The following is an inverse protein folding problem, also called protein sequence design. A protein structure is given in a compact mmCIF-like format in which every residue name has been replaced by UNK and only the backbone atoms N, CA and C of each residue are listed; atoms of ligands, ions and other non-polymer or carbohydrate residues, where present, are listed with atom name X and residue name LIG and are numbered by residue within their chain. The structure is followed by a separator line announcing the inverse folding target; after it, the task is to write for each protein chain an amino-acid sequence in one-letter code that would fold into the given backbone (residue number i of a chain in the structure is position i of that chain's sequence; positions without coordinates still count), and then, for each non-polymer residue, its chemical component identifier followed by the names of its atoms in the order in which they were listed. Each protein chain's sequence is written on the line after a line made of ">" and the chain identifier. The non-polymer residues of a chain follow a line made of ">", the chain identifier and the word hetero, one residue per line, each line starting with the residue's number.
data_IF_496061459920
#
_entry.id   IF_496061459920
#
_cell.length_a   1.000
_cell.length_b   1.000
_cell.length_c   1.000
_cell.angle_alpha   90.00
_cell.angle_beta   90.00
_cell.angle_gamma   90.00
#
_symmetry.space_group_name_H-M   'P 1'
#
loop_
_entity.id
_entity.type
_entity.pdbx_description
1 polymer ?
#
# COMPACT_ATOMS: atom_id res chain seq x y z
N UNK A 1 -47.02 52.87 17.89
CA UNK A 1 -46.16 51.19 18.53
C UNK A 1 -46.13 50.41 17.03
N UNK A 2 -46.99 50.14 15.74
CA UNK A 2 -46.93 49.96 14.78
C UNK A 2 -45.51 49.62 14.30
N UNK A 3 -44.76 51.29 13.77
CA UNK A 3 -44.08 51.13 13.13
C UNK A 3 -42.44 50.39 13.97
N UNK A 4 -42.26 50.76 15.24
CA UNK A 4 -41.51 49.77 15.82
C UNK A 4 -41.68 48.25 15.77
N UNK A 5 -42.86 47.62 15.76
CA UNK A 5 -42.71 46.11 15.42
C UNK A 5 -42.32 45.16 14.43
N UNK A 6 -42.33 46.34 13.33
CA UNK A 6 -41.94 46.27 12.02
C UNK A 6 -40.48 46.13 11.73
N UNK A 7 -39.88 47.41 12.48
CA UNK A 7 -38.82 47.00 12.43
C UNK A 7 -37.50 45.99 13.19
N UNK A 8 -38.63 45.57 14.33
CA UNK A 8 -38.21 44.83 15.51
C UNK A 8 -38.42 43.29 14.46
N UNK A 9 -39.50 42.97 13.89
CA UNK A 9 -39.29 41.87 12.95
C UNK A 9 -38.56 41.91 11.76
N UNK A 10 -38.09 43.18 11.04
CA UNK A 10 -36.95 42.98 10.14
C UNK A 10 -35.88 42.63 11.05
N UNK A 11 -35.61 42.59 11.88
CA UNK A 11 -34.19 42.57 12.69
C UNK A 11 -34.34 41.27 12.54
N UNK A 12 -35.03 40.72 13.34
CA UNK A 12 -35.57 39.41 14.01
C UNK A 12 -34.83 37.88 12.45
N UNK A 13 -35.78 38.75 11.43
CA UNK A 13 -35.54 37.70 10.01
C UNK A 13 -34.60 38.04 9.85
N UNK A 14 -33.56 39.37 9.68
CA UNK A 14 -32.11 39.02 9.07
C UNK A 14 -31.26 38.56 10.27
N UNK A 15 -31.30 38.05 11.63
CA UNK A 15 -31.16 36.84 12.24
C UNK A 15 -31.15 36.09 11.88
N UNK A 16 -31.66 35.01 11.39
CA UNK A 16 -32.22 34.05 11.15
C UNK A 16 -31.84 34.18 9.43
N UNK A 17 -30.85 34.61 8.63
CA UNK A 17 -30.50 34.27 7.83
C UNK A 17 -29.18 34.26 7.67
N UNK A 18 -28.17 34.12 8.88
CA UNK A 18 -26.81 34.15 9.23
C UNK A 18 -26.62 32.68 9.53
N UNK A 19 -27.43 31.53 9.80
CA UNK A 19 -27.76 30.33 10.46
C UNK A 19 -27.97 28.73 9.54
N UNK A 20 -26.98 28.98 8.30
CA UNK A 20 -26.81 27.85 7.49
C UNK A 20 -25.71 28.30 6.64
N UNK A 21 -24.62 28.26 7.13
CA UNK A 21 -22.96 28.14 6.98
C UNK A 21 -22.92 26.34 6.93
N UNK A 22 -23.23 25.79 5.66
CA UNK A 22 -23.20 24.94 5.41
C UNK A 22 -21.55 24.54 5.52
N UNK A 23 -20.52 23.79 6.27
CA UNK A 23 -19.50 23.52 6.34
C UNK A 23 -19.21 23.02 5.11
N UNK A 24 -18.21 23.71 4.63
CA UNK A 24 -17.93 23.29 2.87
C UNK A 24 -17.25 21.95 1.93
N UNK A 25 -17.37 20.50 3.59
CA UNK A 25 -17.38 19.51 3.85
C UNK A 25 -15.47 19.78 3.58
N UNK A 26 -14.71 18.28 3.65
CA UNK A 26 -13.89 18.18 3.17
C UNK A 26 -13.89 18.07 1.41
N UNK A 27 -12.77 18.86 1.24
CA UNK A 27 -12.59 18.96 -0.62
C UNK A 27 -11.37 18.36 -1.06
N UNK A 28 -11.48 17.25 -1.92
CA UNK A 28 -10.15 17.11 -2.75
C UNK A 28 -10.40 17.36 -4.07
N UNK A 29 -9.40 18.66 -4.70
CA UNK A 29 -9.43 19.04 -5.84
C UNK A 29 -8.30 18.44 -6.83
N UNK A 30 -8.41 18.21 -7.87
CA UNK A 30 -7.39 17.69 -8.49
C UNK A 30 -7.07 18.10 -10.12
N UNK A 31 -6.00 18.54 -10.84
CA UNK A 31 -5.63 18.50 -11.97
C UNK A 31 -4.82 17.34 -12.60
N UNK A 32 -5.23 16.36 -13.06
CA UNK A 32 -4.58 15.28 -13.91
C UNK A 32 -4.59 15.42 -15.36
N UNK A 33 -3.24 14.97 -16.02
CA UNK A 33 -3.02 15.30 -17.42
C UNK A 33 -3.40 13.59 -17.80
N UNK A 34 -3.53 13.13 -19.01
CA UNK A 34 -4.02 11.95 -19.61
C UNK A 34 -4.76 10.90 -18.93
N UNK A 35 -5.56 11.69 -18.22
CA UNK A 35 -6.46 10.73 -18.09
C UNK A 35 -7.71 9.62 -19.39
N UNK A 36 -8.04 8.81 -19.21
CA UNK A 36 -8.20 7.92 -20.57
C UNK A 36 -9.52 7.93 -20.16
N UNK A 37 -10.22 7.75 -18.47
CA UNK A 37 -10.99 7.46 -18.38
C UNK A 37 -12.24 9.49 -18.16
N UNK A 38 -13.40 9.43 -18.81
CA UNK A 38 -14.03 10.95 -17.54
C UNK A 38 -14.58 10.15 -16.51
N UNK A 39 -13.98 9.58 -15.63
CA UNK A 39 -14.43 9.86 -14.24
C UNK A 39 -13.30 8.80 -13.28
N UNK A 40 -13.08 9.36 -12.36
CA UNK A 40 -12.21 8.80 -11.50
C UNK A 40 -12.93 7.91 -10.32
N UNK A 41 -12.72 7.20 -10.12
CA UNK A 41 -12.56 6.06 -9.15
C UNK A 41 -12.10 6.38 -7.23
N UNK A 42 -12.99 6.85 -6.33
CA UNK A 42 -12.37 7.05 -5.26
C UNK A 42 -12.51 6.09 -4.22
N UNK A 43 -11.65 5.08 -3.35
CA UNK A 43 -12.10 4.43 -2.61
C UNK A 43 -11.61 4.84 -1.05
N UNK A 44 -12.20 4.55 -0.01
CA UNK A 44 -11.73 4.89 1.92
C UNK A 44 -12.70 4.10 2.41
N UNK A 45 -12.11 3.83 3.76
CA UNK A 45 -12.78 3.22 4.64
C UNK A 45 -13.74 4.28 5.74
N UNK A 46 -15.06 3.54 5.60
CA UNK A 46 -15.77 4.66 6.54
C UNK A 46 -16.44 4.08 7.37
N UNK A 47 -16.11 3.96 8.62
CA UNK A 47 -16.41 2.89 10.18
C UNK A 47 -15.53 1.60 9.49
N UNK A 48 -16.67 0.70 9.65
CA UNK A 48 -15.95 -0.90 8.80
C UNK A 48 -16.62 -0.84 7.46
N UNK A 49 -16.65 0.10 6.74
CA UNK A 49 -17.07 -0.25 5.58
C UNK A 49 -16.21 0.40 4.92
N UNK A 50 -16.21 -0.21 3.63
CA UNK A 50 -15.34 -0.12 2.31
C UNK A 50 -16.23 0.94 1.33
N UNK A 51 -16.28 2.45 1.04
CA UNK A 51 -16.80 3.23 0.06
C UNK A 51 -15.89 3.26 -1.15
N UNK A 52 -16.89 3.30 -2.25
CA UNK A 52 -16.43 3.57 -3.75
C UNK A 52 -17.33 4.52 -4.54
N UNK A 53 -16.83 5.43 -4.46
CA UNK A 53 -17.44 6.81 -5.34
C UNK A 53 -16.93 6.92 -6.64
N UNK A 54 -17.81 7.31 -7.41
CA UNK A 54 -17.25 7.85 -8.77
C UNK A 54 -17.38 9.74 -8.70
N UNK A 55 -15.70 9.95 -9.38
CA UNK A 55 -16.11 11.47 -9.62
C UNK A 55 -15.98 11.76 -11.06
N UNK A 56 -16.51 12.97 -11.48
CA UNK A 56 -16.85 12.94 -12.82
C UNK A 56 -15.47 14.07 -12.58
N UNK A 57 -14.81 13.87 -13.86
CA UNK A 57 -13.70 15.05 -14.65
C UNK A 57 -14.02 15.54 -15.56
N UNK A 58 -14.22 16.76 -14.78
CA UNK A 58 -14.80 18.16 -16.40
C UNK A 58 -13.56 18.26 -17.36
N UNK A 59 -14.03 18.93 -18.52
CA UNK A 59 -13.47 19.04 -19.63
C UNK A 59 -11.97 19.86 -19.71
N UNK A 60 -11.23 20.20 -18.63
CA UNK A 60 -9.84 20.80 -17.87
C UNK A 60 -9.53 19.62 -17.79
N UNK A 61 -9.52 18.67 -17.56
CA UNK A 61 -9.11 17.60 -16.73
C UNK A 61 -9.05 17.45 -15.43
N UNK A 62 -9.61 18.73 -14.58
CA UNK A 62 -9.80 18.58 -13.65
C UNK A 62 -11.03 18.29 -12.51
N UNK A 63 -11.21 17.50 -11.48
CA UNK A 63 -12.20 17.43 -10.94
C UNK A 63 -12.04 18.12 -9.36
N UNK A 64 -13.61 18.21 -8.56
CA UNK A 64 -13.49 17.99 -7.04
C UNK A 64 -14.79 17.46 -6.61
N UNK A 65 -14.15 16.94 -5.31
CA UNK A 65 -14.75 16.03 -4.87
C UNK A 65 -14.99 16.35 -3.65
N UNK A 66 -16.55 16.65 -3.25
CA UNK A 66 -16.65 17.15 -1.53
C UNK A 66 -17.08 15.77 -1.14
N UNK A 67 -16.86 15.45 0.23
CA UNK A 67 -16.98 14.06 0.72
C UNK A 67 -17.24 15.03 2.24
N UNK A 68 -17.84 14.28 2.99
CA UNK A 68 -17.93 14.28 4.81
C UNK A 68 -17.29 13.15 5.38
N UNK A 69 -16.23 13.34 6.42
CA UNK A 69 -15.61 12.74 7.03
C UNK A 69 -15.17 13.52 8.51
N UNK A 70 -15.12 12.54 9.13
CA UNK A 70 -14.72 13.50 10.42
C UNK A 70 -13.54 13.30 11.37
N UNK A 71 -12.59 12.13 10.90
CA UNK A 71 -11.13 11.29 11.08
C UNK A 71 -10.35 11.96 9.90
N UNK A 72 -9.22 12.09 10.13
CA UNK A 72 -8.13 11.94 8.89
C UNK A 72 -8.93 10.38 8.13
N UNK A 73 -8.57 10.71 7.44
CA UNK A 73 -9.10 9.28 6.26
C UNK A 73 -8.48 9.26 4.89
N UNK A 74 -7.41 7.96 4.50
CA UNK A 74 -6.88 7.35 3.32
C UNK A 74 -7.86 7.76 2.23
N UNK A 75 -7.90 8.21 1.07
CA UNK A 75 -8.58 8.51 0.10
C UNK A 75 -7.73 7.49 -1.30
N UNK A 76 -8.21 6.43 -1.58
CA UNK A 76 -7.02 5.66 -2.78
C UNK A 76 -7.84 6.28 -4.40
N UNK A 77 -7.43 6.95 -5.32
CA UNK A 77 -7.85 7.82 -6.17
C UNK A 77 -7.51 6.95 -7.18
N UNK A 78 -8.25 5.84 -8.15
CA UNK A 78 -8.00 5.44 -9.21
C UNK A 78 -7.88 6.11 -10.53
N UNK A 79 -6.40 5.75 -11.28
CA UNK A 79 -6.23 7.18 -12.40
C UNK A 79 -5.59 5.98 -13.17
N UNK A 80 -6.65 5.84 -14.79
CA UNK A 80 -6.18 4.70 -15.66
C UNK A 80 -6.07 3.43 -14.23
N UNK A 81 -5.19 2.76 -14.88
CA UNK A 81 -4.55 1.76 -14.42
C UNK A 81 -3.84 1.70 -12.75
N UNK A 82 -3.48 2.75 -12.74
CA UNK A 82 -2.43 2.89 -11.43
C UNK A 82 -3.56 3.76 -10.46
N UNK A 83 -2.76 4.28 -9.26
CA UNK A 83 -3.60 4.91 -8.28
C UNK A 83 -2.77 5.66 -7.53
N UNK A 84 -3.38 6.99 -6.63
CA UNK A 84 -2.38 7.84 -5.93
C UNK A 84 -3.64 7.99 -4.48
N UNK A 85 -2.29 8.01 -3.67
CA UNK A 85 -3.43 8.10 -2.08
C UNK A 85 -3.57 9.45 -1.64
N UNK A 86 -4.18 9.72 -1.12
CA UNK A 86 -4.80 11.15 -0.92
C UNK A 86 -5.24 11.25 0.86
N UNK A 87 -4.48 11.93 1.79
CA UNK A 87 -4.62 11.68 2.98
C UNK A 87 -5.74 13.23 3.19
N UNK A 88 -6.57 13.13 4.11
CA UNK A 88 -7.56 14.38 4.23
C UNK A 88 -8.44 14.21 5.21
N UNK A 89 -8.34 15.31 6.41
CA UNK A 89 -9.23 15.64 7.36
C UNK A 89 -10.33 16.16 7.58
N UNK A 90 -11.21 16.22 8.55
CA UNK A 90 -12.66 16.84 8.33
C UNK A 90 -12.25 18.71 8.55
N UNK A 91 -13.32 19.11 7.41
CA UNK A 91 -13.01 20.26 6.57
C UNK A 91 -11.67 20.79 5.52
N UNK A 92 -10.83 19.47 5.35
CA UNK A 92 -9.76 20.76 4.75
C UNK A 92 -9.69 20.38 3.40
N UNK A 93 -9.58 21.01 2.68
CA UNK A 93 -8.84 21.32 1.02
C UNK A 93 -7.69 20.63 0.74
N UNK A 94 -7.70 19.92 0.20
CA UNK A 94 -6.61 19.13 -0.87
C UNK A 94 -6.47 18.85 -1.95
N UNK A 95 -5.44 18.84 -2.54
CA UNK A 95 -5.12 19.13 -4.26
C UNK A 95 -4.41 18.12 -4.56
N UNK A 96 -4.62 17.78 -5.73
CA UNK A 96 -4.23 16.37 -6.24
C UNK A 96 -3.61 17.08 -7.74
N UNK A 97 -2.18 17.22 -8.44
CA UNK A 97 -1.92 17.63 -9.48
C UNK A 97 -0.63 16.18 -10.05
N UNK A 98 -1.15 16.30 -11.21
CA UNK A 98 -0.13 15.37 -12.03
C UNK A 98 -0.23 14.53 -13.44
N UNK A 99 0.09 13.47 -13.40
CA UNK A 99 0.02 12.94 -14.47
C UNK A 99 -0.38 11.47 -14.88
N UNK A 100 -1.65 11.03 -15.52
CA UNK A 100 -2.24 9.76 -14.79
C UNK A 100 -1.36 8.38 -16.07
N UNK A 101 -0.18 9.00 -16.64
CA UNK A 101 0.63 8.03 -16.82
C UNK A 101 1.86 8.03 -15.75
N UNK A 102 2.17 8.51 -14.85
CA UNK A 102 2.87 8.75 -13.86
C UNK A 102 2.25 8.94 -12.19
N UNK A 103 1.45 7.91 -12.08
CA UNK A 103 1.00 7.84 -10.78
C UNK A 103 1.74 8.04 -9.51
N UNK A 104 2.76 7.49 -9.40
CA UNK A 104 3.79 7.19 -8.22
C UNK A 104 4.19 8.70 -8.13
N UNK A 105 4.40 9.16 -9.20
CA UNK A 105 4.60 11.29 -9.09
C UNK A 105 3.94 12.04 -8.92
N UNK A 106 2.36 11.64 -9.03
CA UNK A 106 1.25 12.18 -8.36
C UNK A 106 1.90 13.34 -6.87
N UNK A 107 1.14 14.50 -7.13
CA UNK A 107 1.72 15.22 -5.82
C UNK A 107 0.44 15.46 -5.19
N UNK A 108 0.22 15.55 -3.95
CA UNK A 108 -0.64 15.85 -2.86
C UNK A 108 -0.41 16.66 -2.05
N UNK A 109 -1.28 17.74 -1.70
CA UNK A 109 -0.67 18.96 -0.86
C UNK A 109 -2.43 19.42 -0.43
N UNK A 110 -2.11 19.91 1.28
CA UNK A 110 -3.26 20.48 1.43
C UNK A 110 -3.20 20.47 3.31
N UNK A 111 -2.33 19.53 3.29
CA UNK A 111 -1.91 18.66 4.96
C UNK A 111 -0.45 18.46 5.05
N UNK A 112 0.28 18.38 6.10
CA UNK A 112 1.18 17.56 6.78
C UNK A 112 1.80 16.75 5.90
N UNK A 113 0.71 15.45 6.18
CA UNK A 113 1.33 13.94 5.70
C UNK A 113 1.10 13.83 4.11
N UNK A 114 0.33 14.72 3.17
CA UNK A 114 0.75 15.04 2.08
C UNK A 114 1.82 15.57 1.18
N UNK A 115 1.93 16.83 2.06
CA UNK A 115 3.26 17.54 1.82
C UNK A 115 4.19 17.26 2.03
N UNK A 116 4.43 15.83 3.21
CA UNK A 116 5.85 15.20 3.55
C UNK A 116 5.96 13.77 2.46
N UNK A 117 4.77 13.37 2.06
CA UNK A 117 4.85 12.55 1.31
C UNK A 117 5.38 13.55 -0.44
N UNK A 118 5.02 14.00 -0.37
CA UNK A 118 5.10 14.71 -2.23
C UNK A 118 6.12 15.39 -1.87
N UNK A 119 7.28 15.69 -0.98
CA UNK A 119 8.29 15.83 -0.96
C UNK A 119 9.41 14.63 -1.25
N UNK A 120 9.04 13.59 -0.34
CA UNK A 120 9.46 12.55 -0.41
C UNK A 120 9.88 11.86 -2.21
N UNK A 121 8.64 12.38 -2.63
CA UNK A 121 8.24 11.64 -4.42
C UNK A 121 9.04 12.80 -5.09
N UNK A 122 9.16 14.13 -4.64
CA UNK A 122 9.96 14.87 -5.26
C UNK A 122 11.57 14.85 -5.61
N UNK A 123 12.01 13.96 -4.51
CA UNK A 123 13.64 14.10 -3.99
C UNK A 123 13.63 12.35 -5.03
N UNK A 124 12.68 11.84 -4.85
CA UNK A 124 13.07 10.49 -5.72
C UNK A 124 12.16 10.52 -6.90
N UNK A 125 12.28 11.25 -7.45
CA UNK A 125 11.03 11.42 -8.80
C UNK A 125 11.82 10.50 -10.23
N UNK A 126 13.00 10.79 -10.37
CA UNK A 126 13.79 9.98 -11.37
C UNK A 126 13.51 8.73 -11.19
N UNK A 127 13.92 8.11 -9.85
CA UNK A 127 13.63 6.70 -9.51
C UNK A 127 11.97 6.59 -9.97
N UNK A 128 11.07 6.76 -9.35
CA UNK A 128 10.17 6.72 -9.48
C UNK A 128 9.59 6.71 -10.74
N UNK A 129 9.79 7.69 -11.95
CA UNK A 129 9.31 7.85 -13.43
C UNK A 129 10.02 6.51 -13.95
N UNK A 130 11.36 6.29 -13.61
CA UNK A 130 11.79 5.14 -14.46
C UNK A 130 11.04 3.85 -13.94
N UNK A 131 10.70 3.76 -12.81
CA UNK A 131 9.97 2.81 -12.38
C UNK A 131 8.46 2.80 -12.75
N UNK A 132 7.97 3.56 -12.90
CA UNK A 132 6.82 3.55 -14.18
C UNK A 132 6.71 3.26 -15.32
N UNK A 133 8.19 3.77 -16.11
CA UNK A 133 8.11 3.25 -17.41
C UNK A 133 8.48 1.92 -17.45
N UNK A 134 9.54 1.49 -17.33
CA UNK A 134 9.97 -0.49 -16.29
C UNK A 134 8.45 -1.17 -15.98
N UNK A 135 7.76 -0.40 -15.61
CA UNK A 135 6.58 -1.43 -14.81
C UNK A 135 5.44 -1.19 -16.64
N UNK A 136 4.84 -0.25 -17.06
CA UNK A 136 4.07 -0.09 -18.35
C UNK A 136 5.10 -1.16 -19.36
N UNK A 137 6.37 -0.76 -19.84
CA UNK A 137 6.85 -1.82 -20.64
C UNK A 137 7.07 -3.08 -20.28
N UNK A 138 6.98 -3.76 -19.22
CA UNK A 138 6.68 -5.29 -18.49
C UNK A 138 5.22 -5.57 -18.90
N UNK A 139 4.26 -4.49 -18.47
CA UNK A 139 2.88 -5.26 -18.85
C UNK A 139 2.64 -5.37 -20.55
N UNK A 140 3.16 -4.36 -21.10
CA UNK A 140 3.27 -4.67 -22.36
C UNK A 140 4.10 -6.04 -22.94
N UNK A 141 5.10 -6.58 -22.57
CA UNK A 141 5.33 -7.64 -23.21
C UNK A 141 4.31 -8.53 -22.16
N UNK A 142 3.56 -8.95 -21.40
CA UNK A 142 2.54 -9.77 -21.00
C UNK A 142 1.42 -10.10 -22.08
N UNK A 143 0.88 -9.02 -22.77
CA UNK A 143 0.21 -8.81 -23.71
C UNK A 143 0.51 -9.50 -24.75
N UNK A 144 1.93 -9.81 -25.45
CA UNK A 144 2.87 -10.36 -26.61
C UNK A 144 3.12 -11.24 -26.38
N UNK A 145 2.42 -12.54 -26.10
CA UNK A 145 2.52 -13.25 -25.72
C UNK A 145 3.06 -14.66 -26.85
N UNK A 146 4.43 -15.86 -27.04
CA UNK A 146 5.10 -16.29 -27.98
C UNK A 146 6.26 -15.76 -29.06
N UNK A 147 7.19 -15.42 -28.18
CA UNK A 147 8.46 -15.54 -28.53
C UNK A 147 9.58 -15.65 -27.41
N UNK A 148 10.52 -16.89 -27.92
CA UNK A 148 11.59 -17.39 -26.93
C UNK A 148 12.65 -15.91 -26.96
N UNK A 149 12.58 -15.01 -27.54
CA UNK A 149 13.47 -13.96 -27.68
C UNK A 149 13.42 -12.99 -26.57
N UNK A 150 12.20 -12.72 -26.04
CA UNK A 150 11.47 -11.89 -25.25
C UNK A 150 12.03 -12.31 -23.80
N UNK A 151 12.61 -13.53 -23.30
CA UNK A 151 12.28 -13.70 -21.91
C UNK A 151 13.58 -13.59 -21.57
N UNK A 152 14.80 -13.00 -22.19
CA UNK A 152 15.75 -12.29 -21.45
C UNK A 152 15.57 -10.39 -21.58
N UNK A 153 15.07 -10.48 -22.20
CA UNK A 153 14.82 -8.78 -21.77
C UNK A 153 13.66 -8.59 -20.75
N UNK A 154 12.82 -9.56 -20.56
CA UNK A 154 11.79 -9.57 -19.34
C UNK A 154 12.72 -9.79 -18.00
N UNK A 155 13.63 -10.90 -17.98
CA UNK A 155 14.13 -10.88 -17.22
C UNK A 155 15.48 -9.90 -16.40
N UNK A 156 15.64 -9.03 -17.88
CA UNK A 156 16.63 -7.71 -17.78
C UNK A 156 15.70 -6.55 -16.65
N UNK A 157 14.58 -6.58 -17.75
CA UNK A 157 13.42 -5.60 -17.16
C UNK A 157 13.11 -6.08 -15.27
N UNK A 158 12.70 -7.28 -14.79
CA UNK A 158 12.76 -7.42 -13.84
C UNK A 158 13.77 -6.96 -12.66
N UNK A 159 14.84 -7.38 -13.29
CA UNK A 159 16.19 -7.35 -12.48
C UNK A 159 16.41 -5.87 -12.25
N UNK A 160 16.03 -5.27 -13.21
CA UNK A 160 16.10 -3.66 -13.06
C UNK A 160 15.14 -2.91 -12.09
N UNK A 161 13.97 -3.18 -11.87
CA UNK A 161 12.70 -3.25 -11.10
C UNK A 161 13.28 -3.23 -9.98
N UNK A 162 13.76 -4.70 -9.72
CA UNK A 162 14.31 -4.88 -8.05
C UNK A 162 15.51 -3.81 -7.68
N UNK A 163 16.17 -3.95 -8.77
CA UNK A 163 17.25 -3.12 -8.41
C UNK A 163 16.66 -1.11 -7.57
N UNK A 164 15.47 -0.89 -8.76
CA UNK A 164 15.11 0.56 -8.39
C UNK A 164 14.04 0.52 -7.39
N UNK A 165 13.71 -0.89 -6.88
CA UNK A 165 12.90 -0.98 -5.93
C UNK A 165 13.60 -0.78 -4.41
N UNK A 166 14.58 -1.67 -4.67
CA UNK A 166 15.72 -1.55 -3.28
C UNK A 166 16.09 -0.29 -3.11
N UNK A 167 16.79 0.78 -4.04
CA UNK A 167 17.30 1.86 -4.08
C UNK A 167 15.90 2.61 -3.71
N UNK A 168 14.75 2.77 -3.92
CA UNK A 168 13.92 3.23 -3.00
C UNK A 168 13.53 2.91 -1.76
N UNK A 169 13.45 1.66 -1.79
CA UNK A 169 13.41 1.26 -0.08
C UNK A 169 14.06 1.74 0.84
N UNK A 170 15.69 1.88 0.03
CA UNK A 170 16.99 2.54 1.06
C UNK A 170 16.48 4.16 0.94
N UNK A 171 15.74 4.52 0.42
CA UNK A 171 15.36 6.09 0.43
C UNK A 171 14.51 6.42 1.36
N UNK A 172 13.55 5.40 1.27
CA UNK A 172 12.80 5.57 2.19
C UNK A 172 13.01 5.07 3.50
N UNK A 173 13.99 4.30 3.85
CA UNK A 173 14.55 4.04 4.88
C UNK A 173 15.70 5.17 5.72
N UNK A 174 16.08 5.53 4.73
CA UNK A 174 16.66 7.22 5.03
C UNK A 174 15.93 8.54 5.62
N UNK A 175 14.69 8.51 5.12
CA UNK A 175 13.66 9.66 5.53
C UNK A 175 12.69 8.81 6.60
N UNK A 176 13.09 8.00 7.07
CA UNK A 176 12.52 7.48 8.37
C UNK A 176 13.22 7.63 9.60
N UNK A 177 14.45 7.66 9.23
CA UNK A 177 15.51 8.39 10.24
C UNK A 177 15.38 9.46 10.45
N UNK A 178 15.90 10.34 9.38
CA UNK A 178 15.54 11.69 9.17
C UNK A 178 14.52 12.25 10.10
N UNK A 179 12.90 11.54 10.25
CA UNK A 179 11.77 11.84 10.12
C UNK A 179 10.69 10.99 11.45
N UNK A 180 11.45 10.60 12.08
CA UNK A 180 11.02 9.15 13.36
C UNK A 180 9.60 9.92 13.52
N UNK A 181 9.27 11.20 14.28
CA UNK A 181 7.69 11.23 14.73
C UNK A 181 7.11 11.63 13.89
N UNK A 182 7.03 11.60 12.29
CA UNK A 182 6.30 12.03 11.47
C UNK A 182 5.08 10.78 10.85
N UNK A 183 3.82 11.12 10.66
CA UNK A 183 3.03 10.07 10.01
C UNK A 183 3.42 9.49 8.46
N UNK A 184 4.27 10.65 7.66
CA UNK A 184 4.77 10.12 6.72
C UNK A 184 5.50 9.00 6.60
N UNK A 185 6.21 9.04 7.72
CA UNK A 185 7.55 7.62 7.55
C UNK A 185 6.36 6.33 7.88
N UNK A 186 5.39 6.58 9.06
CA UNK A 186 4.66 5.54 9.40
C UNK A 186 4.12 4.45 8.70
N UNK A 187 3.51 5.62 6.78
CA UNK A 187 3.11 5.59 5.42
C UNK A 187 4.23 4.99 4.75
N UNK A 188 5.50 5.14 4.74
CA UNK A 188 6.84 4.96 4.02
C UNK A 188 6.75 3.76 4.89
N UNK A 189 6.62 3.38 5.63
CA UNK A 189 6.95 2.49 6.47
C UNK A 189 6.24 0.87 5.54
N UNK A 190 4.94 1.73 5.59
CA UNK A 190 3.80 0.55 4.85
C UNK A 190 4.10 -0.17 3.74
N UNK A 191 4.39 1.11 3.05
CA UNK A 191 4.46 0.93 1.82
C UNK A 191 5.60 0.38 0.64
N UNK A 192 7.07 0.15 1.98
CA UNK A 192 7.90 -0.08 1.40
C UNK A 192 8.67 -1.28 2.21
N UNK A 193 8.03 -1.79 3.50
CA UNK A 193 8.53 -2.85 4.15
C UNK A 193 7.32 -3.94 4.72
N UNK A 194 6.20 -3.38 4.49
CA UNK A 194 5.55 -4.93 4.61
C UNK A 194 5.46 -5.94 3.45
N UNK A 195 6.24 -5.60 2.69
CA UNK A 195 6.51 -6.99 1.63
C UNK A 195 8.14 -7.04 1.20
N UNK A 196 8.83 -6.82 1.79
CA UNK A 196 10.32 -7.12 2.10
C UNK A 196 10.28 -8.85 2.25
N UNK A 197 11.36 -9.17 1.33
CA UNK A 197 11.72 -10.54 1.23
C UNK A 197 12.82 -10.58 2.68
N UNK A 198 13.06 -9.90 3.85
CA UNK A 198 13.62 -9.54 4.76
C UNK A 198 13.09 -9.50 6.05
N UNK A 199 12.17 -10.16 6.53
CA UNK A 199 11.66 -10.06 7.88
C UNK A 199 12.07 -9.15 8.99
N UNK A 200 13.43 -8.97 8.97
CA UNK A 200 13.95 -8.00 10.09
C UNK A 200 13.66 -6.65 9.60
N UNK A 201 13.21 -6.37 8.30
CA UNK A 201 13.90 -5.23 7.88
C UNK A 201 12.49 -4.06 8.17
N UNK A 202 11.47 -4.79 8.46
CA UNK A 202 10.16 -4.20 9.04
C UNK A 202 10.44 -4.04 10.56
N UNK A 203 10.68 -4.88 11.52
CA UNK A 203 11.05 -4.58 12.56
C UNK A 203 12.00 -3.37 12.91
N UNK A 204 13.24 -3.17 12.26
CA UNK A 204 14.06 -2.65 12.73
C UNK A 204 13.42 -1.40 12.18
N UNK A 205 12.79 -0.85 11.22
CA UNK A 205 12.24 0.86 10.98
C UNK A 205 11.08 1.13 11.65
N UNK A 206 10.65 -0.14 12.26
CA UNK A 206 9.31 0.19 13.11
C UNK A 206 10.18 1.04 14.14
N UNK A 207 11.61 0.29 14.43
CA UNK A 207 12.18 0.55 15.74
C UNK A 207 12.58 1.78 15.53
N UNK A 208 12.69 2.79 14.67
CA UNK A 208 13.06 3.90 14.32
C UNK A 208 12.00 4.81 14.72
N UNK A 209 11.17 4.55 14.94
CA UNK A 209 9.54 5.55 15.32
C UNK A 209 9.99 5.92 16.46
N UNK A 210 9.24 7.57 17.10
CA UNK A 210 9.28 8.12 17.88
C UNK A 210 7.81 9.03 18.46
N UNK A 211 7.60 9.46 19.68
CA UNK A 211 6.53 10.78 19.43
C UNK A 211 5.10 9.31 19.30
N UNK A 212 3.97 10.81 19.05
CA UNK A 212 2.66 10.07 18.81
C UNK A 212 2.73 8.86 18.00
N UNK A 213 3.20 9.14 17.08
CA UNK A 213 3.38 7.59 15.78
C UNK A 213 3.31 6.59 16.22
N UNK A 214 3.96 6.15 17.08
CA UNK A 214 4.29 5.05 17.65
C UNK A 214 3.32 4.32 18.60
N UNK A 215 2.36 5.49 18.88
CA UNK A 215 1.05 4.87 19.45
C UNK A 215 -0.35 4.38 18.87
N UNK A 216 -0.04 4.89 17.43
CA UNK A 216 -0.74 4.88 16.52
C UNK A 216 -1.51 3.33 16.75
N UNK A 217 -2.43 2.74 16.14
CA UNK A 217 -3.08 1.60 15.70
C UNK A 217 -2.65 0.83 14.89
N UNK A 218 -2.39 1.50 13.86
CA UNK A 218 -1.56 0.96 12.46
C UNK A 218 -0.26 0.51 13.02
N UNK A 219 0.65 1.13 13.67
CA UNK A 219 1.91 1.12 14.18
C UNK A 219 2.13 -0.30 14.93
N UNK A 220 0.51 -0.44 16.04
CA UNK A 220 0.48 -1.76 16.66
C UNK A 220 0.14 -2.73 15.89
N UNK A 221 -0.60 -2.52 14.68
CA UNK A 221 -0.69 -3.80 13.96
C UNK A 221 0.67 -4.16 13.09
N UNK A 222 1.70 -3.23 12.55
CA UNK A 222 2.41 -3.54 11.86
C UNK A 222 3.06 -4.19 12.88
N UNK A 223 3.90 -3.93 13.97
CA UNK A 223 4.51 -4.29 15.12
C UNK A 223 4.02 -5.85 15.28
N UNK A 224 2.79 -6.40 15.26
CA UNK A 224 2.66 -7.74 15.59
C UNK A 224 2.47 -8.45 14.36
N UNK A 225 1.90 -7.58 13.30
CA UNK A 225 2.81 -8.19 11.74
C UNK A 225 4.03 -8.65 11.89
N UNK A 226 5.22 -7.77 11.97
CA UNK A 226 6.50 -7.80 12.18
C UNK A 226 7.02 -8.99 12.72
N UNK A 227 6.62 -9.07 14.21
CA UNK A 227 6.70 -10.42 15.39
C UNK A 227 6.35 -11.61 14.16
N UNK A 228 5.07 -11.54 13.74
CA UNK A 228 4.67 -12.63 13.22
C UNK A 228 5.66 -13.14 12.06
N UNK A 229 6.42 -12.11 11.25
CA UNK A 229 7.29 -12.37 10.33
C UNK A 229 8.48 -13.14 10.31
N UNK A 230 8.83 -12.21 11.78
CA UNK A 230 10.10 -12.71 12.73
C UNK A 230 9.63 -14.46 12.98
N UNK A 231 8.99 -15.10 13.27
CA UNK A 231 8.94 -16.48 13.33
C UNK A 231 9.41 -17.47 12.20
N UNK A 232 9.92 -16.73 11.13
CA UNK A 232 10.11 -17.51 9.76
C UNK A 232 11.69 -17.10 9.11
N UNK A 233 12.00 -16.00 9.96
CA UNK A 233 13.36 -15.11 9.42
C UNK A 233 14.67 -16.20 9.59
N UNK A 234 15.74 -15.93 8.91
CA UNK A 234 16.87 -16.41 9.34
C UNK A 234 17.25 -16.63 10.03
N UNK A 235 17.71 -17.51 10.97
CA UNK A 235 17.89 -17.90 11.88
C UNK A 235 16.87 -18.20 13.20
N UNK A 236 16.07 -17.84 12.81
CA UNK A 236 14.70 -18.17 13.60
C UNK A 236 14.94 -19.92 13.82
N UNK A 237 14.13 -19.94 15.15
CA UNK A 237 13.49 -21.43 15.54
C UNK A 237 12.83 -21.95 15.00
N UNK A 238 12.49 -23.10 14.61
CA UNK A 238 11.56 -23.56 13.92
C UNK A 238 10.23 -23.80 14.76
N UNK A 239 9.26 -22.90 14.65
CA UNK A 239 7.88 -23.53 15.19
C UNK A 239 7.69 -24.82 15.61
N UNK A 240 6.90 -24.85 16.89
CA UNK A 240 6.60 -26.22 17.47
C UNK A 240 5.31 -26.52 16.15
N UNK A 241 5.36 -27.87 15.45
CA UNK A 241 4.20 -28.04 14.35
C UNK A 241 3.80 -29.76 14.70
N UNK A 242 2.68 -30.06 14.45
CA UNK A 242 1.67 -31.69 14.80
C UNK A 242 1.18 -31.45 13.73
N UNK A 243 1.08 -32.72 13.29
CA UNK A 243 0.57 -33.10 11.66
C UNK A 243 0.44 -34.48 11.99
N UNK A 244 -0.77 -34.61 11.08
CA UNK A 244 -0.88 -36.45 10.54
C UNK A 244 -0.61 -36.42 9.49
N UNK A 245 0.43 -37.10 9.44
CA UNK A 245 0.59 -38.38 7.69
C UNK A 245 -0.87 -38.74 7.13
N UNK A 246 -0.57 -39.11 5.59
CA UNK A 246 -0.76 -40.03 5.16
C UNK A 246 -1.73 -41.39 5.36
N UNK A 247 -1.28 -42.16 6.58
CA UNK A 247 -1.01 -43.49 7.05
C UNK A 247 -2.10 -43.15 8.55
N UNK A 248 -2.16 -42.00 8.85
CA UNK A 248 -2.57 -41.63 10.55
C UNK A 248 -2.19 -41.36 11.48
N UNK A 249 -0.70 -41.45 10.91
CA UNK A 249 0.67 -41.27 12.19
C UNK A 249 0.75 -39.97 12.53
N UNK A 250 1.00 -39.56 14.07
CA UNK A 250 1.54 -38.25 14.47
C UNK A 250 2.89 -38.01 14.18
N UNK A 251 3.46 -36.47 13.06
CA UNK A 251 4.40 -36.30 13.14
C UNK A 251 4.57 -34.77 13.96
N UNK A 252 5.53 -34.75 14.01
CA UNK A 252 5.75 -33.14 14.91
C UNK A 252 7.44 -32.46 14.80
N UNK A 253 7.60 -31.39 14.76
CA UNK A 253 8.64 -30.67 14.88
C UNK A 253 10.24 -31.81 15.39
N UNK A 254 10.02 -32.10 16.37
CA UNK A 254 11.06 -32.79 17.02
C UNK A 254 11.26 -34.00 16.10
N UNK A 255 10.49 -34.72 15.28
CA UNK A 255 10.94 -36.11 14.53
C UNK A 255 11.99 -35.38 13.22
N UNK A 256 12.61 -34.50 13.42
CA UNK A 256 13.19 -34.06 12.17
C UNK A 256 14.45 -33.52 12.84
N UNK A 257 15.05 -33.41 13.62
CA UNK A 257 15.80 -32.90 14.82
C UNK A 257 16.94 -33.56 13.93
N UNK A 258 18.32 -33.06 13.80
CA UNK A 258 19.58 -33.07 12.74
C UNK A 258 19.35 -33.25 11.46
N UNK A 259 18.32 -33.25 11.00
CA UNK A 259 18.23 -33.02 9.10
C UNK A 259 17.77 -31.97 8.98
N UNK A 260 18.26 -31.78 7.47
CA UNK A 260 17.22 -30.33 6.80
C UNK A 260 16.26 -30.71 6.74
N UNK A 261 15.39 -29.79 6.86
CA UNK A 261 13.27 -29.40 6.64
C UNK A 261 13.02 -28.91 5.47
N UNK A 262 12.25 -29.46 4.99
CA UNK A 262 11.86 -28.24 3.55
C UNK A 262 10.43 -28.34 4.25
N UNK A 263 9.50 -27.58 4.34
CA UNK A 263 8.29 -27.01 5.22
C UNK A 263 7.83 -26.22 3.40
N UNK A 264 6.68 -27.34 3.02
CA UNK A 264 6.19 -26.32 1.98
C UNK A 264 4.29 -26.53 2.27
N UNK A 265 4.03 -25.30 2.16
CA UNK A 265 2.87 -24.96 2.40
C UNK A 265 1.91 -25.06 1.36
N UNK A 266 1.73 -25.95 1.09
CA UNK A 266 0.33 -26.46 -0.40
C UNK A 266 -0.95 -26.65 -0.14
N UNK A 267 -1.93 -26.34 -1.23
CA UNK A 267 -3.48 -26.72 -1.06
C UNK A 267 -3.81 -27.45 -2.29
N UNK A 268 -4.44 -28.82 -1.99
CA UNK A 268 -5.05 -29.54 -2.78
C UNK A 268 -5.67 -29.32 -4.12
N UNK A 269 -6.42 -28.13 -4.00
CA UNK A 269 -7.00 -27.08 -5.29
C UNK A 269 -6.28 -26.19 -5.92
N UNK A 270 -4.89 -25.68 -5.25
CA UNK A 270 -4.12 -24.39 -5.89
C UNK A 270 -3.11 -25.48 -7.23
N UNK A 271 -3.18 -24.62 -8.73
CA UNK A 271 -2.16 -25.02 -10.03
C UNK A 271 -0.95 -24.32 -9.06
N UNK A 272 -0.26 -23.58 -8.43
CA UNK A 272 0.98 -23.38 -8.27
C UNK A 272 1.26 -24.26 -7.26
N UNK A 273 0.54 -25.05 -6.27
CA UNK A 273 0.57 -25.99 -5.34
C UNK A 273 0.69 -27.15 -6.32
N UNK A 274 0.15 -27.78 -7.15
CA UNK A 274 0.41 -28.53 -7.83
C UNK A 274 2.01 -28.42 -8.63
N UNK A 275 1.85 -28.05 -9.33
CA UNK A 275 3.35 -27.66 -10.01
C UNK A 275 4.34 -27.62 -8.68
N UNK A 276 4.82 -26.72 -7.64
CA UNK A 276 5.67 -27.00 -6.73
C UNK A 276 5.65 -28.37 -6.33
N UNK A 277 4.78 -29.07 -6.15
CA UNK A 277 4.98 -30.94 -5.42
C UNK A 277 5.30 -31.76 -6.86
N UNK A 278 5.12 -31.37 -8.20
CA UNK A 278 5.84 -31.62 -9.02
C UNK A 278 7.28 -31.48 -9.16
N UNK A 279 7.99 -30.09 -8.82
CA UNK A 279 9.03 -30.02 -8.48
C UNK A 279 10.10 -30.52 -7.84
N UNK A 280 8.96 -30.87 -6.44
CA UNK A 280 9.87 -31.04 -5.13
C UNK A 280 9.94 -32.62 -5.61
N UNK A 281 8.95 -33.51 -6.11
CA UNK A 281 8.91 -34.89 -6.69
C UNK A 281 10.39 -35.37 -7.06
N UNK A 282 10.59 -34.55 -7.94
CA UNK A 282 11.84 -34.99 -8.92
C UNK A 282 13.04 -34.74 -7.89
N UNK A 283 12.91 -33.74 -7.07
CA UNK A 283 14.39 -33.29 -6.49
C UNK A 283 14.40 -34.37 -5.55
N UNK A 284 13.40 -34.85 -4.78
CA UNK A 284 12.63 -35.81 -3.83
C UNK A 284 13.86 -37.35 -3.94
N UNK A 285 13.65 -37.57 -5.07
CA UNK A 285 13.65 -38.89 -5.80
C UNK A 285 15.73 -39.24 -5.75
N UNK A 286 16.31 -37.66 -6.01
CA UNK A 286 18.02 -37.84 -5.72
C UNK A 286 18.32 -37.58 -4.68
N UNK A 287 18.29 -37.05 -4.06
CA UNK A 287 18.31 -36.56 -2.80
C UNK A 287 18.41 -37.39 -1.49
N UNK A 288 19.65 -37.54 -0.74
CA UNK A 288 19.76 -38.13 0.30
C UNK A 288 18.47 -37.83 1.80
N UNK A 289 17.83 -38.77 1.70
CA UNK A 289 16.62 -38.91 2.94
C UNK A 289 17.29 -38.81 4.27
N UNK A 290 18.59 -39.73 4.48
CA UNK A 290 18.93 -39.57 5.74
C UNK A 290 19.32 -37.99 6.22
N UNK A 291 19.44 -36.97 5.69
CA UNK A 291 20.13 -35.78 5.34
C UNK A 291 18.75 -35.16 5.71
N UNK A 292 18.04 -35.22 4.54
CA UNK A 292 17.21 -34.24 4.04
C UNK A 292 15.56 -34.71 4.07
N UNK A 293 14.33 -34.04 4.63
CA UNK A 293 13.07 -34.29 4.67
C UNK A 293 12.57 -33.14 4.12
N UNK A 294 11.23 -33.70 3.53
CA UNK A 294 9.75 -33.11 3.04
C UNK A 294 8.71 -32.72 3.62
N UNK A 295 7.83 -31.92 4.16
CA UNK A 295 6.82 -31.87 4.65
C UNK A 295 5.85 -30.89 4.24
N UNK A 296 4.86 -31.34 3.28
CA UNK A 296 3.91 -30.76 2.25
C UNK A 296 2.60 -30.67 2.79
#
# INVERSE_FOLDING_TARGET
>A
MGKYYIIIISIICLLFALSCKESDGTIIKGDIANLSSPYILASYLSADSLVIDTIPVYDNKKFNYKVNIDTLTAFSLYINDGSTVVFADNGQKVTVKGDALYPDVIKVSGNEVNNDLTAFKNDNQDLLKQRGQLLNDLNVIKDIDSSRNNSLSKSDGISNLNLLNHELTLKAEEYIKENPTKLSSLILINNFFTNSDTPKSLERVLGYLEGDVVETDITKRLQVYSQKLNRSAEDATIPYFQLTDSEGKLINSYNFKGKYLLLSFVSNTGIESHETIELLKDEYEVINKDSVQFVS
#
